data_IF_959820778058
#
_entry.id   IF_959820778058
#
_cell.length_a   1.000
_cell.length_b   1.000
_cell.length_c   1.000
_cell.angle_alpha   90.00
_cell.angle_beta   90.00
_cell.angle_gamma   90.00
#
_symmetry.space_group_name_H-M   'P 1'
#
loop_
_entity.id
_entity.type
_entity.pdbx_description
1 polymer ?
#
# COMPACT_ATOMS: atom_id res chain seq x y z
N UNK A 1 -13.39 13.70 13.68
CA UNK A 1 -14.69 12.92 12.80
C UNK A 1 -14.21 11.86 13.93
N UNK A 2 -16.05 11.94 14.08
CA UNK A 2 -16.60 10.92 15.17
C UNK A 2 -15.93 9.22 14.73
N UNK A 3 -15.96 9.39 13.22
CA UNK A 3 -15.55 8.28 12.42
C UNK A 3 -14.28 7.46 12.92
N UNK A 4 -13.39 8.33 13.26
CA UNK A 4 -12.12 8.16 13.57
C UNK A 4 -11.43 7.56 15.14
N UNK A 5 -12.78 7.75 15.99
CA UNK A 5 -13.04 7.39 17.31
C UNK A 5 -12.88 5.87 17.30
N UNK A 6 -11.77 4.94 17.17
CA UNK A 6 -12.03 3.90 17.59
C UNK A 6 -12.32 3.60 19.53
N UNK A 7 -13.21 2.98 19.41
CA UNK A 7 -13.10 2.33 20.85
C UNK A 7 -12.51 1.27 20.67
N UNK A 8 -10.94 1.32 21.48
CA UNK A 8 -10.29 -0.16 21.70
C UNK A 8 -9.37 -0.27 22.93
N UNK A 9 -9.99 -1.05 23.46
CA UNK A 9 -9.76 -1.18 24.72
C UNK A 9 -8.35 -1.48 25.65
N UNK A 10 -7.44 -1.65 25.30
CA UNK A 10 -6.55 -1.21 25.64
C UNK A 10 -5.16 -0.74 25.20
N UNK A 11 -4.28 0.45 24.71
CA UNK A 11 -3.42 0.57 23.98
C UNK A 11 -1.96 1.14 25.47
N UNK A 12 -2.06 0.34 26.42
CA UNK A 12 -1.50 0.54 27.43
C UNK A 12 0.64 -0.53 27.05
N UNK A 13 0.28 -1.52 26.44
CA UNK A 13 1.66 -2.00 26.25
C UNK A 13 1.71 -0.90 24.71
N UNK A 14 1.75 -0.45 23.58
CA UNK A 14 1.44 0.05 22.80
C UNK A 14 2.32 1.27 23.09
N UNK A 15 1.82 2.01 24.31
CA UNK A 15 2.51 3.70 25.07
C UNK A 15 3.81 3.00 25.59
N UNK A 16 3.86 2.06 26.32
CA UNK A 16 5.23 1.77 27.07
C UNK A 16 5.90 1.37 26.11
N UNK A 17 5.92 0.06 25.39
CA UNK A 17 6.82 0.19 24.07
C UNK A 17 6.81 2.14 23.06
N UNK A 18 6.40 2.31 22.96
CA UNK A 18 6.71 3.77 22.09
C UNK A 18 7.61 4.79 23.13
N UNK A 19 7.47 4.73 24.29
CA UNK A 19 8.02 5.21 25.69
C UNK A 19 9.37 4.45 25.47
N UNK A 20 9.78 3.33 25.47
CA UNK A 20 10.77 2.83 25.57
C UNK A 20 11.56 3.29 24.56
N UNK A 21 10.84 3.69 23.29
CA UNK A 21 11.65 4.02 21.56
C UNK A 21 12.24 5.29 22.50
N UNK A 22 11.47 6.21 22.78
CA UNK A 22 11.63 7.50 23.24
C UNK A 22 12.77 7.83 24.57
N UNK A 23 13.33 6.41 25.19
CA UNK A 23 13.98 6.84 26.30
C UNK A 23 15.36 7.22 25.77
N UNK A 24 16.18 7.88 26.12
CA UNK A 24 17.68 8.87 25.31
C UNK A 24 18.62 7.60 25.73
N UNK A 25 19.41 7.08 24.50
CA UNK A 25 21.04 6.97 24.25
C UNK A 25 21.05 5.56 24.86
N UNK A 26 20.56 4.73 25.46
CA UNK A 26 21.00 3.32 25.96
C UNK A 26 20.39 1.68 25.23
N UNK A 27 19.11 2.41 24.33
CA UNK A 27 18.77 1.20 23.85
C UNK A 27 19.86 0.30 22.69
N UNK A 28 20.38 -0.51 22.69
CA UNK A 28 21.22 -1.25 21.53
C UNK A 28 20.34 -0.84 20.75
N UNK A 29 20.69 -0.72 18.76
CA UNK A 29 19.57 -0.15 17.59
C UNK A 29 19.07 -1.77 17.45
N UNK A 30 19.57 -3.09 17.96
CA UNK A 30 18.71 -4.30 17.89
C UNK A 30 17.94 -4.05 19.08
N UNK A 31 17.46 -3.90 20.12
CA UNK A 31 16.44 -3.85 21.04
C UNK A 31 15.29 -2.80 20.49
N UNK A 32 16.18 -1.55 20.08
CA UNK A 32 15.00 -0.47 19.15
C UNK A 32 14.57 -1.18 18.31
N UNK A 33 15.18 -2.32 17.27
CA UNK A 33 14.59 -2.56 16.13
C UNK A 33 13.32 -3.67 16.57
N UNK A 34 13.61 -4.37 17.47
CA UNK A 34 12.38 -5.07 18.08
C UNK A 34 11.45 -4.32 18.58
N UNK A 35 11.18 -3.43 19.54
CA UNK A 35 10.57 -3.00 19.84
C UNK A 35 9.46 -1.98 18.91
N UNK A 36 10.06 -1.22 17.72
CA UNK A 36 9.90 -0.93 16.59
C UNK A 36 9.15 -2.34 15.66
N UNK A 37 9.24 -3.13 15.53
CA UNK A 37 8.90 -4.26 14.78
C UNK A 37 7.53 -4.94 15.83
N UNK A 38 7.78 -4.61 17.37
CA UNK A 38 6.35 -5.02 18.10
C UNK A 38 5.76 -3.89 18.07
N UNK A 39 5.86 -2.74 17.97
CA UNK A 39 4.96 -1.47 17.55
C UNK A 39 3.81 -2.01 16.79
N UNK A 40 4.69 -1.77 15.34
CA UNK A 40 4.09 -2.47 14.14
C UNK A 40 3.54 -3.74 14.11
N UNK A 41 3.91 -4.37 14.84
CA UNK A 41 2.30 -6.07 14.42
C UNK A 41 1.39 -5.66 15.41
N UNK A 42 1.38 -4.58 16.67
CA UNK A 42 -0.02 -3.95 17.65
C UNK A 42 -0.35 -3.13 16.27
N UNK A 43 -0.22 -2.48 15.70
CA UNK A 43 -0.56 -1.84 14.83
C UNK A 43 -1.44 -2.43 13.79
N UNK A 44 -0.74 -3.25 13.31
CA UNK A 44 -1.42 -4.21 12.03
C UNK A 44 -2.33 -4.99 12.64
N UNK A 45 -2.40 -4.80 13.80
CA UNK A 45 -3.96 -6.41 14.20
C UNK A 45 -4.71 -5.22 14.04
N UNK A 46 -4.94 -4.26 13.90
CA UNK A 46 -6.07 -2.99 13.80
C UNK A 46 -6.17 -2.92 12.19
N UNK A 47 -7.89 -3.31 11.96
CA UNK A 47 -8.28 -3.29 10.03
C UNK A 47 -7.83 -1.85 9.45
N UNK A 48 -7.76 -1.29 10.44
CA UNK A 48 -7.97 0.28 9.92
C UNK A 48 -6.67 0.70 9.36
N UNK A 49 -5.90 0.47 10.26
CA UNK A 49 -4.66 0.47 10.05
C UNK A 49 -3.92 -0.49 9.28
N UNK A 50 -4.05 -1.68 9.14
CA UNK A 50 -3.92 -2.67 7.97
C UNK A 50 -4.44 -1.84 6.86
N UNK A 51 -5.33 -1.26 6.63
CA UNK A 51 -5.81 -0.53 5.49
C UNK A 51 -5.21 0.25 5.02
N UNK A 52 -4.96 1.52 5.85
CA UNK A 52 -3.99 2.19 6.15
C UNK A 52 -2.55 2.52 5.37
N UNK A 53 -2.10 1.44 6.11
CA UNK A 53 -0.40 1.22 6.17
C UNK A 53 -0.38 0.09 4.52
N UNK A 54 -1.69 -0.88 4.30
CA UNK A 54 -1.70 -1.06 2.88
C UNK A 54 -1.97 -0.15 1.76
N UNK A 55 -2.63 1.15 1.83
CA UNK A 55 -2.67 2.15 1.52
C UNK A 55 -1.48 2.82 0.70
N UNK A 56 -0.88 3.36 2.41
CA UNK A 56 0.58 3.67 2.57
C UNK A 56 1.78 3.07 1.78
N UNK A 57 1.59 1.72 2.19
CA UNK A 57 3.03 0.93 1.93
C UNK A 57 2.84 0.45 0.07
N UNK A 58 1.43 0.96 -0.33
CA UNK A 58 1.90 0.38 -1.50
C UNK A 58 1.72 1.52 -2.36
N UNK A 59 2.83 1.41 -3.27
CA UNK A 59 3.31 2.16 -4.51
C UNK A 59 2.23 3.03 -5.03
N UNK A 60 2.46 4.06 -5.55
CA UNK A 60 1.70 4.43 -6.78
C UNK A 60 1.33 3.63 -7.93
N UNK A 61 2.11 2.89 -8.09
CA UNK A 61 2.10 1.93 -9.19
C UNK A 61 0.81 0.57 -8.75
N UNK A 62 1.42 0.35 -7.87
CA UNK A 62 -0.11 -0.62 -6.96
C UNK A 62 -0.88 -0.37 -7.03
N UNK A 63 -1.17 1.14 -6.82
CA UNK A 63 -2.65 1.54 -6.75
C UNK A 63 -2.91 1.89 -8.07
N UNK A 64 -2.52 2.11 -9.02
CA UNK A 64 -2.96 2.40 -10.43
C UNK A 64 -2.97 0.68 -11.51
N UNK A 65 -2.36 -0.33 -10.87
CA UNK A 65 -2.54 -1.68 -11.35
C UNK A 65 -4.06 -2.22 -10.25
N UNK A 66 -3.97 -2.00 -9.47
CA UNK A 66 -5.55 -2.60 -8.64
C UNK A 66 -6.68 -1.77 -9.61
N UNK A 67 -6.49 -0.61 -10.19
CA UNK A 67 -7.50 -0.06 -10.72
C UNK A 67 -7.30 -0.12 -12.21
N UNK A 68 -6.64 -0.72 -12.80
CA UNK A 68 -6.39 -1.66 -13.96
C UNK A 68 -7.17 -2.31 -13.91
N UNK A 69 -6.72 -3.78 -13.13
CA UNK A 69 -7.59 -4.66 -12.80
C UNK A 69 -8.86 -4.88 -12.21
N UNK A 70 -9.62 -3.78 -12.43
CA UNK A 70 -11.13 -3.73 -11.76
C UNK A 70 -11.72 -4.07 -13.49
N UNK A 71 -10.74 -3.33 -14.55
CA UNK A 71 -11.72 -3.94 -16.29
C UNK A 71 -10.35 -4.06 -16.83
N UNK A 72 -9.42 -5.26 -16.66
CA UNK A 72 -8.12 -5.25 -17.53
C UNK A 72 -8.52 -4.65 -18.82
N UNK A 73 -9.43 -5.66 -19.55
CA UNK A 73 -9.64 -5.21 -20.67
C UNK A 73 -9.94 -4.35 -21.29
N UNK A 74 -10.67 -2.58 -20.33
CA UNK A 74 -10.72 -1.43 -20.80
C UNK A 74 -9.67 -1.07 -21.41
N UNK A 75 -10.06 0.30 -22.46
CA UNK A 75 -8.94 1.24 -22.68
C UNK A 75 -8.69 2.19 -21.92
N UNK A 76 -8.13 1.89 -20.74
CA UNK A 76 -7.63 2.89 -19.91
C UNK A 76 -6.77 4.25 -20.39
N UNK A 77 -7.24 4.75 -20.19
CA UNK A 77 -6.64 6.54 -20.28
C UNK A 77 -5.68 6.72 -18.99
N UNK A 78 -4.70 7.98 -18.84
CA UNK A 78 -4.50 8.47 -18.02
C UNK A 78 -5.36 8.83 -17.00
N UNK A 79 -6.52 10.41 -17.79
CA UNK A 79 -7.47 10.54 -17.26
C UNK A 79 -8.64 9.80 -16.17
N UNK A 80 -8.65 8.59 -16.74
CA UNK A 80 -9.53 7.66 -15.96
C UNK A 80 -8.86 7.10 -14.58
N UNK A 81 -7.94 6.99 -14.64
CA UNK A 81 -6.78 7.11 -13.30
C UNK A 81 -6.83 7.68 -12.42
N UNK A 82 -6.35 9.02 -13.13
CA UNK A 82 -6.26 10.15 -12.14
C UNK A 82 -7.31 10.67 -11.65
N UNK A 83 -8.32 10.71 -12.16
CA UNK A 83 -9.97 10.82 -11.39
C UNK A 83 -10.39 10.22 -10.41
N UNK A 84 -9.75 8.98 -10.55
CA UNK A 84 -9.92 8.00 -9.46
C UNK A 84 -9.22 8.27 -8.25
N UNK A 85 -7.75 8.23 -8.36
CA UNK A 85 -6.57 8.74 -7.88
C UNK A 85 -7.11 10.27 -7.09
N UNK A 86 -7.68 10.87 -7.44
CA UNK A 86 -7.88 12.37 -6.78
C UNK A 86 -6.72 13.24 -7.17
N UNK A 87 -6.09 12.83 -8.62
CA UNK A 87 -4.60 13.57 -9.07
C UNK A 87 -5.05 14.48 -10.16
N UNK A 88 -4.19 15.37 -10.17
CA UNK A 88 -3.43 15.59 -12.58
C UNK A 88 -3.13 14.96 -12.63
N UNK A 89 -3.34 14.41 -14.21
CA UNK A 89 -2.78 13.69 -15.00
C UNK A 89 -1.07 13.98 -14.69
N UNK A 90 -0.78 15.11 -14.69
CA UNK A 90 0.85 15.64 -14.72
C UNK A 90 1.20 15.33 -13.09
N UNK A 91 0.51 15.25 -12.68
CA UNK A 91 0.85 14.93 -11.29
C UNK A 91 0.67 13.30 -11.11
N UNK A 92 -0.38 12.38 -11.55
CA UNK A 92 0.30 11.15 -11.68
C UNK A 92 1.42 10.42 -12.68
N UNK A 93 1.63 11.64 -13.56
CA UNK A 93 2.84 11.14 -14.27
C UNK A 93 3.94 10.88 -13.57
N UNK A 94 4.41 12.14 -13.27
CA UNK A 94 5.26 12.70 -12.58
C UNK A 94 5.31 11.60 -11.54
N UNK A 95 5.08 11.60 -10.78
CA UNK A 95 5.13 10.27 -9.51
C UNK A 95 5.19 9.03 -10.44
N UNK A 96 4.18 8.59 -10.91
CA UNK A 96 4.98 6.82 -11.42
C UNK A 96 6.83 7.23 -12.05
N UNK A 97 6.91 8.39 -12.88
CA UNK A 97 8.10 8.22 -13.41
C UNK A 97 9.08 8.39 -12.01
N UNK A 98 8.62 8.95 -10.90
CA UNK A 98 9.56 8.53 -9.71
C UNK A 98 9.73 7.19 -8.99
N UNK A 99 8.70 6.80 -9.56
CA UNK A 99 8.75 5.33 -9.02
C UNK A 99 9.55 4.30 -10.14
N UNK A 100 9.94 4.82 -11.31
CA UNK A 100 10.27 4.35 -12.74
C UNK A 100 9.64 3.71 -13.16
N UNK A 101 8.12 4.20 -13.29
CA UNK A 101 6.85 3.30 -13.86
C UNK A 101 6.97 3.92 -15.29
N UNK A 102 6.53 3.69 -16.29
CA UNK A 102 5.18 4.30 -17.30
C UNK A 102 4.09 4.02 -17.13
N UNK A 103 2.67 4.59 -17.36
CA UNK A 103 1.56 4.16 -17.42
C UNK A 103 1.00 2.96 -18.13
N UNK A 104 1.78 3.20 -19.83
CA UNK A 104 1.56 2.26 -20.65
C UNK A 104 2.31 0.83 -20.46
N UNK A 105 3.08 1.14 -20.09
CA UNK A 105 3.94 -0.36 -19.77
C UNK A 105 3.43 -1.05 -18.46
N UNK A 106 2.67 -0.41 -17.59
CA UNK A 106 2.02 -0.91 -16.92
C UNK A 106 0.75 -1.41 -17.11
N UNK A 107 -0.11 -0.53 -18.25
CA UNK A 107 -1.34 -1.68 -18.92
C UNK A 107 -1.07 -3.05 -19.58
N UNK A 108 0.60 -2.91 -20.39
CA UNK A 108 0.49 -3.69 -21.28
C UNK A 108 0.99 -5.03 -19.69
N UNK A 109 2.22 -4.53 -19.50
CA UNK A 109 2.50 -5.56 -17.90
C UNK A 109 1.28 -6.87 -17.60
N UNK A 110 0.84 -5.86 -16.99
CA UNK A 110 -0.87 -6.38 -16.15
C UNK A 110 -1.49 -7.06 -16.82
N UNK A 111 -1.92 -6.86 -18.43
CA UNK A 111 -2.41 -7.45 -19.33
C UNK A 111 -1.64 -8.52 -20.13
N UNK A 112 -0.40 -8.93 -20.34
CA UNK A 112 0.41 -10.02 -20.27
C UNK A 112 0.57 -10.71 -19.14
N UNK A 113 0.41 -10.51 -18.00
CA UNK A 113 0.24 -11.19 -16.77
C UNK A 113 -1.22 -12.18 -16.62
N UNK A 114 -1.97 -11.49 -16.94
CA UNK A 114 -3.12 -11.88 -17.24
C UNK A 114 -3.55 -13.18 -18.15
N UNK A 115 -2.77 -12.45 -19.61
CA UNK A 115 -2.68 -13.36 -20.79
C UNK A 115 -2.01 -14.81 -20.19
N UNK A 116 -0.97 -14.56 -19.63
CA UNK A 116 -0.21 -15.98 -18.92
C UNK A 116 -0.92 -16.85 -18.02
N UNK A 117 -1.34 -15.94 -16.94
CA UNK A 117 -2.54 -16.90 -16.45
C UNK A 117 -4.02 -17.73 -16.76
N UNK A 118 -4.38 -16.93 -17.43
CA UNK A 118 -5.44 -17.64 -18.47
C UNK A 118 -4.92 -18.77 -19.33
N UNK A 119 -3.77 -18.34 -19.44
CA UNK A 119 -3.00 -19.93 -20.56
C UNK A 119 -2.44 -21.03 -19.99
N UNK A 120 -2.38 -20.56 -18.92
CA UNK A 120 -1.64 -21.38 -17.92
C UNK A 120 -3.19 -22.08 -17.20
N UNK A 121 -3.85 -21.61 -16.48
CA UNK A 121 -5.27 -22.26 -16.79
C UNK A 121 -6.20 -23.31 -17.43
N UNK A 122 -5.80 -22.75 -18.71
CA UNK A 122 -6.03 -23.75 -19.87
C UNK A 122 -5.46 -24.89 -19.46
N UNK A 123 -4.08 -25.00 -19.65
CA UNK A 123 -3.26 -25.85 -19.37
C UNK A 123 -3.07 -27.13 -18.26
N UNK A 124 -3.78 -26.85 -17.24
CA UNK A 124 -3.91 -27.75 -16.25
C UNK A 124 -5.70 -27.89 -15.84
N UNK A 125 -6.23 -27.35 -16.79
CA UNK A 125 -7.63 -28.24 -16.86
C UNK A 125 -8.14 -28.89 -17.60
#
# INVERSE_FOLDING_TARGET
PAYLMVECEDFSLLKNLIACLNCDGRTVDFVRNQISLACLAILSSEKIVQSFLFGCLNSLGSKVKAIIHTDISAAWRLCDISSRLYLSESLLKRKLKHEGLSFSKLILEERMVMAERLLSYNLYS
#
